data_IF_895183478819
#
_entry.id   IF_895183478819
#
_cell.length_a   1.000
_cell.length_b   1.000
_cell.length_c   1.000
_cell.angle_alpha   90.00
_cell.angle_beta   90.00
_cell.angle_gamma   90.00
#
_symmetry.space_group_name_H-M   'P 1'
#
loop_
_entity.id
_entity.type
_entity.pdbx_description
1 polymer ?
#
# COMPACT_ATOMS: atom_id res chain seq x y z
N UNK A 1 -7.57 -20.12 -22.12
CA UNK A 1 -6.21 -19.48 -22.10
C UNK A 1 -5.17 -20.29 -22.08
N UNK A 2 -4.13 -20.10 -23.34
CA UNK A 2 -3.02 -20.79 -23.99
C UNK A 2 -1.87 -20.60 -22.71
N UNK A 3 -1.58 -21.50 -21.76
CA UNK A 3 -0.57 -21.47 -21.12
C UNK A 3 0.80 -21.89 -21.94
N UNK A 4 1.57 -21.42 -21.54
CA UNK A 4 3.24 -21.93 -22.09
C UNK A 4 4.09 -21.86 -20.93
N UNK A 5 4.85 -23.23 -21.09
CA UNK A 5 5.90 -23.32 -19.71
C UNK A 5 7.12 -22.63 -20.24
N UNK A 6 7.80 -21.75 -18.72
CA UNK A 6 9.13 -21.54 -19.10
C UNK A 6 9.94 -21.71 -17.77
N UNK A 7 10.61 -21.91 -17.94
CA UNK A 7 11.93 -22.18 -16.68
C UNK A 7 12.66 -20.95 -16.29
N UNK A 8 12.70 -20.85 -14.81
CA UNK A 8 13.27 -19.63 -14.53
C UNK A 8 14.38 -19.69 -13.06
N UNK A 9 15.04 -19.31 -12.98
CA UNK A 9 16.15 -19.41 -11.99
C UNK A 9 16.06 -18.40 -10.75
N UNK A 10 15.65 -19.26 -9.61
CA UNK A 10 15.71 -18.44 -8.27
C UNK A 10 16.89 -18.48 -7.36
N UNK A 11 17.42 -17.48 -6.46
CA UNK A 11 18.20 -16.86 -5.43
C UNK A 11 17.74 -18.53 -4.49
N UNK A 12 18.19 -19.60 -3.75
CA UNK A 12 17.89 -20.27 -2.92
C UNK A 12 17.39 -19.68 -1.51
N UNK A 13 17.45 -18.43 -1.20
CA UNK A 13 17.20 -17.97 -0.19
C UNK A 13 15.55 -17.68 -0.20
N UNK A 14 15.40 -16.73 -1.28
CA UNK A 14 13.92 -16.43 -2.21
C UNK A 14 13.08 -17.52 -2.35
N UNK A 15 13.68 -18.94 -2.79
CA UNK A 15 13.08 -20.17 -3.27
C UNK A 15 12.76 -20.34 -1.37
N UNK A 16 13.45 -20.30 -0.74
CA UNK A 16 13.33 -20.90 0.97
C UNK A 16 11.90 -20.14 1.16
N UNK A 17 12.44 -18.79 1.15
CA UNK A 17 11.12 -18.18 1.37
C UNK A 17 9.81 -17.88 0.85
N UNK A 18 9.72 -18.22 -0.57
CA UNK A 18 8.54 -18.18 -1.20
C UNK A 18 7.90 -20.00 -0.84
N UNK A 19 8.60 -20.72 -0.44
CA UNK A 19 8.12 -22.18 0.17
C UNK A 19 7.43 -22.07 1.22
N UNK A 20 8.24 -21.18 2.14
CA UNK A 20 7.16 -20.96 3.56
C UNK A 20 6.20 -20.06 3.46
N UNK A 21 5.96 -19.47 2.49
CA UNK A 21 4.56 -18.38 2.18
C UNK A 21 3.74 -19.23 1.57
N UNK A 22 4.30 -20.26 0.43
CA UNK A 22 3.22 -21.29 -0.22
C UNK A 22 2.52 -22.27 1.05
N UNK A 23 3.55 -22.60 1.55
CA UNK A 23 3.24 -23.75 2.91
C UNK A 23 2.06 -22.72 3.61
N UNK A 24 2.23 -21.65 4.33
CA UNK A 24 1.45 -20.54 5.13
C UNK A 24 0.25 -20.58 4.98
N UNK A 25 -0.17 -20.39 3.20
CA UNK A 25 -1.60 -19.95 2.59
C UNK A 25 -1.96 -21.44 1.88
N UNK A 26 -1.50 -22.65 2.06
CA UNK A 26 -1.88 -23.85 2.05
C UNK A 26 -1.80 -23.96 0.53
N UNK A 27 -1.22 -23.57 -0.50
CA UNK A 27 -0.73 -23.48 -1.55
C UNK A 27 0.16 -24.22 -2.66
N UNK A 28 0.11 -24.47 -3.68
CA UNK A 28 1.66 -24.86 -4.69
C UNK A 28 2.08 -24.13 -4.90
N UNK A 29 3.32 -23.98 -4.85
CA UNK A 29 4.49 -22.91 -5.84
C UNK A 29 4.59 -22.45 -6.57
N UNK A 30 3.60 -23.64 -7.65
CA UNK A 30 3.55 -22.94 -9.46
C UNK A 30 1.89 -22.30 -8.99
N UNK A 31 1.30 -22.04 -8.21
CA UNK A 31 0.02 -21.73 -7.76
C UNK A 31 0.67 -20.12 -7.34
N UNK A 32 1.33 -20.15 -6.19
CA UNK A 32 1.95 -18.85 -5.74
C UNK A 32 2.39 -17.98 -6.31
N UNK A 33 3.46 -18.46 -7.30
CA UNK A 33 4.51 -17.65 -8.68
C UNK A 33 3.29 -17.36 -9.68
N UNK A 34 2.16 -17.82 -10.18
CA UNK A 34 1.07 -17.38 -10.87
C UNK A 34 -0.03 -16.48 -10.35
N UNK A 35 -0.36 -16.47 -9.06
CA UNK A 35 -0.66 -15.67 -8.43
C UNK A 35 0.09 -14.05 -7.94
N UNK A 36 1.76 -14.30 -7.89
CA UNK A 36 2.30 -12.99 -7.75
C UNK A 36 2.56 -12.59 -8.90
N UNK A 37 2.85 -12.69 -10.14
CA UNK A 37 3.11 -12.64 -11.40
C UNK A 37 1.82 -12.01 -11.81
N UNK A 38 0.47 -12.91 -12.24
CA UNK A 38 -0.80 -11.72 -12.27
C UNK A 38 -1.06 -10.78 -11.36
N UNK A 39 -0.55 -10.98 -10.35
CA UNK A 39 -1.05 -9.61 -9.31
C UNK A 39 -0.12 -8.61 -9.52
N UNK A 40 0.95 -8.50 -9.99
CA UNK A 40 2.53 -7.99 -10.55
C UNK A 40 1.13 -7.12 -11.86
N UNK A 41 1.09 -8.25 -13.05
CA UNK A 41 0.40 -7.65 -14.05
C UNK A 41 -0.49 -6.71 -13.73
N UNK A 42 -1.20 -7.38 -13.30
CA UNK A 42 -2.52 -6.16 -12.92
C UNK A 42 -2.68 -5.13 -12.06
N UNK A 43 -1.75 -5.56 -11.09
CA UNK A 43 -1.62 -4.34 -9.91
C UNK A 43 -0.88 -2.76 -10.25
N UNK A 44 -0.07 -3.06 -11.64
CA UNK A 44 0.40 -1.95 -12.19
C UNK A 44 -0.67 -0.65 -12.92
N UNK A 45 -1.98 -1.23 -12.82
CA UNK A 45 -3.14 -0.63 -12.95
C UNK A 45 -3.90 0.26 -11.98
N UNK A 46 -4.10 -1.20 -10.70
CA UNK A 46 -4.55 -0.81 -9.71
C UNK A 46 -3.72 -0.34 -8.04
N UNK A 47 -2.66 -0.08 -8.73
CA UNK A 47 -1.81 0.64 -7.21
C UNK A 47 -1.97 2.46 -7.63
N UNK A 48 -1.85 2.46 -8.95
CA UNK A 48 -1.42 4.21 -9.20
C UNK A 48 -3.06 4.38 -9.03
N UNK A 49 -4.16 3.99 -10.06
CA UNK A 49 -5.48 4.37 -9.61
C UNK A 49 -6.01 3.91 -7.98
N UNK A 50 -5.51 3.31 -7.50
CA UNK A 50 -5.67 3.80 -5.60
C UNK A 50 -4.76 4.53 -5.24
N UNK A 51 -3.72 4.84 -5.40
CA UNK A 51 -3.04 5.53 -5.00
C UNK A 51 -3.49 7.28 -5.21
N UNK A 52 -3.98 7.36 -6.46
CA UNK A 52 -4.76 8.59 -6.71
C UNK A 52 -5.69 9.12 -6.13
N UNK A 53 -6.71 7.82 -5.83
CA UNK A 53 -7.66 7.92 -5.38
C UNK A 53 -8.09 8.38 -3.63
N UNK A 54 -6.68 7.37 -2.90
CA UNK A 54 -6.06 7.76 -1.89
C UNK A 54 -5.83 9.17 -1.59
N UNK A 55 -5.32 9.88 -2.60
CA UNK A 55 -4.04 11.05 -2.65
C UNK A 55 -5.72 11.77 -3.09
N UNK A 56 -6.84 11.95 -3.62
CA UNK A 56 -7.92 12.42 -3.54
C UNK A 56 -8.51 12.91 -2.47
N UNK A 57 -8.90 11.68 -1.88
CA UNK A 57 -9.69 11.85 -0.43
C UNK A 57 -8.49 12.40 0.59
N UNK A 58 -7.39 12.28 0.75
CA UNK A 58 -6.72 13.05 1.69
C UNK A 58 -6.88 14.39 1.20
N UNK A 59 -6.38 14.93 0.32
CA UNK A 59 -6.15 16.63 -0.25
C UNK A 59 -8.07 16.92 0.19
N UNK A 60 -8.92 16.37 -0.52
CA UNK A 60 -10.17 17.25 -0.02
C UNK A 60 -10.32 17.04 1.79
N UNK A 61 -10.00 16.17 2.01
CA UNK A 61 -10.11 15.69 4.05
C UNK A 61 -9.42 17.17 4.70
N UNK A 62 -7.78 17.56 3.79
CA UNK A 62 -7.43 18.30 3.79
C UNK A 62 -8.08 19.74 3.93
N UNK A 63 -8.49 19.95 2.50
CA UNK A 63 -9.21 21.45 2.43
C UNK A 63 -10.15 21.76 3.41
N UNK A 64 -11.04 20.55 3.37
CA UNK A 64 -12.38 20.38 4.30
C UNK A 64 -11.83 20.97 6.00
N UNK A 65 -10.74 20.45 6.43
CA UNK A 65 -10.91 20.55 7.70
C UNK A 65 -9.86 22.01 7.90
N UNK A 66 -9.23 22.62 6.76
CA UNK A 66 -8.09 23.81 6.71
C UNK A 66 -9.48 25.09 6.19
N UNK A 67 -10.27 24.76 6.05
CA UNK A 67 -12.02 25.66 5.59
C UNK A 67 -12.25 25.94 6.89
N UNK A 68 -12.96 24.59 7.98
CA UNK A 68 -13.64 24.35 8.94
C UNK A 68 -12.42 25.23 10.09
N UNK A 69 -11.48 25.18 10.24
CA UNK A 69 -10.62 25.69 11.18
C UNK A 69 -10.40 26.77 10.45
N UNK A 70 -9.90 27.53 9.42
CA UNK A 70 -9.87 28.88 9.19
C UNK A 70 -11.53 30.05 9.74
N UNK A 71 -12.24 29.36 9.14
CA UNK A 71 -13.52 29.73 9.25
C UNK A 71 -14.16 29.91 10.93
N UNK A 72 -14.01 28.99 11.58
CA UNK A 72 -14.96 28.63 12.99
C UNK A 72 -14.38 28.81 13.87
N UNK A 73 -12.71 28.30 13.42
CA UNK A 73 -11.78 28.15 14.55
C UNK A 73 -10.32 28.04 14.10
N UNK A 74 -9.97 29.62 13.89
CA UNK A 74 -8.33 30.32 13.62
C UNK A 74 -7.43 29.83 14.21
N UNK A 75 -7.38 29.75 15.87
CA UNK A 75 -6.60 29.62 16.98
C UNK A 75 -6.03 28.14 17.15
N UNK A 76 -7.35 27.17 16.56
CA UNK A 76 -6.94 26.17 16.47
C UNK A 76 -5.95 25.09 15.43
N UNK A 77 -5.60 25.58 14.59
CA UNK A 77 -4.49 25.61 13.42
C UNK A 77 -3.42 24.99 13.72
N UNK A 78 -2.48 25.74 15.08
CA UNK A 78 -1.29 25.32 15.00
C UNK A 78 -1.54 24.35 15.90
N UNK A 79 -2.19 24.41 16.88
CA UNK A 79 -2.38 22.73 18.09
C UNK A 79 -2.43 21.83 17.36
N UNK A 80 -3.30 21.56 15.94
CA UNK A 80 -3.97 20.41 15.01
C UNK A 80 -2.41 20.03 14.34
N UNK A 81 -1.53 20.95 14.38
CA UNK A 81 -0.32 20.96 13.26
C UNK A 81 0.47 20.03 14.20
N UNK A 82 0.74 20.71 15.63
CA UNK A 82 1.60 20.40 16.24
C UNK A 82 1.08 18.45 16.68
N UNK A 83 -0.64 18.18 17.25
CA UNK A 83 -1.18 17.25 17.56
C UNK A 83 -0.54 16.00 16.62
N UNK A 84 -0.85 16.67 15.30
CA UNK A 84 -0.41 15.93 13.88
C UNK A 84 1.20 15.85 13.76
N UNK A 85 1.90 16.34 14.22
CA UNK A 85 3.72 16.23 14.23
C UNK A 85 3.72 14.48 15.40
N UNK A 86 3.07 15.16 16.60
CA UNK A 86 3.75 14.50 17.43
C UNK A 86 3.11 12.57 17.12
N UNK A 87 1.83 12.96 16.50
CA UNK A 87 1.33 11.48 16.35
C UNK A 87 2.06 10.42 15.27
N UNK A 88 2.73 11.78 14.33
CA UNK A 88 3.41 10.98 12.83
C UNK A 88 4.81 10.24 13.57
N UNK A 89 5.69 11.24 15.02
CA UNK A 89 6.72 10.65 15.48
C UNK A 89 6.18 9.57 16.07
N UNK A 90 4.77 9.59 16.52
CA UNK A 90 4.67 8.36 17.82
C UNK A 90 4.19 7.14 17.22
N UNK A 91 3.50 6.68 16.09
CA UNK A 91 2.90 5.90 15.19
C UNK A 91 3.38 5.93 14.17
N UNK A 92 4.21 6.69 13.29
CA UNK A 92 4.68 6.35 11.99
C UNK A 92 6.70 6.19 12.18
N UNK A 93 6.60 7.08 12.83
CA UNK A 93 8.33 6.96 13.29
C UNK A 93 8.84 7.93 12.15
N UNK A 94 8.03 8.87 12.21
CA UNK A 94 8.90 9.89 11.38
C UNK A 94 9.49 10.93 12.09
#
# INVERSE_FOLDING_TARGET
MRSTQRSVRFDKHDLDRLDAIAADQDRSFADLIRFIVKRHLDGGVFDNASHLRLARVCEYTQAAVDTILREEHPDHRKLVLEETTRRMERYHGA
#
